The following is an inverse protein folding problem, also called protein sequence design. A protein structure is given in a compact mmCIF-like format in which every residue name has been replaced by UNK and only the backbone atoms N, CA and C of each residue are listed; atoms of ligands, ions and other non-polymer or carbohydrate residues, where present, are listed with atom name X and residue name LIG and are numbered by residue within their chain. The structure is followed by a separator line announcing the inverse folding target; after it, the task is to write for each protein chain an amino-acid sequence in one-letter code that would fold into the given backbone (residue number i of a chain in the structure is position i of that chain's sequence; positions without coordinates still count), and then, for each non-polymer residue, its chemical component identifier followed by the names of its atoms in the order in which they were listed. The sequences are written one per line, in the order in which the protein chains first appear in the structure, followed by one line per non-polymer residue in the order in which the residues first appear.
data_IF_530345439679
#
_entry.id   IF_530345439679
#
_cell.length_a   1.000
_cell.length_b   1.000
_cell.length_c   1.000
_cell.angle_alpha   90.00
_cell.angle_beta   90.00
_cell.angle_gamma   90.00
#
_symmetry.space_group_name_H-M   'P 1'
#
loop_
_entity.id
_entity.type
_entity.pdbx_description
1 polymer ?
#
# COMPACT_ATOMS: atom_id res chain seq x y z
N UNK A 1 -2.63 -13.03 -3.94
CA UNK A 1 -1.51 -12.23 -5.37
C UNK A 1 -0.96 -11.10 -4.77
N UNK A 2 0.42 -10.82 -4.63
CA UNK A 2 1.00 -9.66 -4.07
C UNK A 2 0.40 -8.32 -4.29
N UNK A 3 0.22 -7.11 -3.95
CA UNK A 3 -0.34 -5.69 -4.23
C UNK A 3 0.81 -5.02 -5.40
N UNK A 4 0.02 -4.74 -6.32
CA UNK A 4 0.52 -3.82 -7.16
C UNK A 4 1.58 -2.32 -7.06
N UNK A 5 2.37 -2.21 -6.98
CA UNK A 5 2.90 -1.05 -5.97
C UNK A 5 3.66 -0.11 -6.77
N UNK A 6 3.56 0.85 -6.56
CA UNK A 6 4.36 2.13 -7.96
C UNK A 6 5.51 2.79 -6.18
N UNK A 7 6.49 3.18 -6.79
CA UNK A 7 7.42 3.43 -5.63
C UNK A 7 8.37 4.63 -6.55
N UNK A 8 7.64 6.15 -5.84
CA UNK A 8 8.08 6.91 -6.34
C UNK A 8 8.61 7.87 -5.09
N UNK A 9 10.38 7.83 -5.89
CA UNK A 9 11.25 8.63 -4.63
C UNK A 9 12.50 9.48 -5.87
N UNK A 10 12.67 9.90 -4.72
CA UNK A 10 14.53 10.74 -5.56
C UNK A 10 15.43 9.78 -5.65
N UNK A 11 16.30 10.28 -6.89
CA UNK A 11 17.18 9.35 -7.30
C UNK A 11 16.75 7.67 -7.30
N UNK A 12 17.62 6.91 -7.49
CA UNK A 12 17.60 5.46 -7.65
C UNK A 12 16.97 4.91 -6.08
N UNK A 13 16.29 5.32 -5.39
CA UNK A 13 15.74 4.78 -3.88
C UNK A 13 15.12 3.85 -4.35
N UNK A 14 14.17 3.79 -4.72
CA UNK A 14 13.01 3.00 -5.31
C UNK A 14 13.65 1.94 -5.88
N UNK A 15 14.31 1.68 -7.07
CA UNK A 15 15.31 0.16 -7.51
C UNK A 15 15.99 -0.03 -6.60
N UNK A 16 17.12 0.33 -5.60
CA UNK A 16 17.55 -0.13 -4.60
C UNK A 16 16.42 -0.72 -3.49
N UNK A 17 14.97 -0.17 -3.49
CA UNK A 17 14.33 -1.46 -2.51
C UNK A 17 13.85 -2.18 -3.41
N UNK A 18 13.11 -2.38 -4.43
CA UNK A 18 13.03 -3.17 -5.37
C UNK A 18 13.82 -4.12 -5.61
N UNK A 19 15.12 -3.95 -5.71
CA UNK A 19 16.05 -4.98 -5.24
C UNK A 19 16.54 -5.88 -4.13
N UNK A 20 15.94 -5.18 -2.97
CA UNK A 20 16.72 -5.54 -1.80
C UNK A 20 14.23 -6.59 -1.45
N UNK A 21 13.79 -5.92 -1.95
CA UNK A 21 12.57 -7.04 -2.40
C UNK A 21 12.34 -7.98 -2.87
N UNK A 22 13.43 -8.52 -4.29
CA UNK A 22 13.10 -9.05 -5.06
C UNK A 22 14.30 -10.54 -3.91
N UNK A 23 15.21 -10.22 -3.37
CA UNK A 23 15.94 -11.15 -2.50
C UNK A 23 15.32 -11.45 -1.19
N UNK A 24 14.53 -11.01 -0.88
CA UNK A 24 14.00 -11.40 0.00
C UNK A 24 12.20 -12.01 -0.15
N UNK A 25 11.63 -11.59 -1.20
CA UNK A 25 10.04 -12.59 -1.30
C UNK A 25 10.43 -13.01 -3.10
N UNK A 26 11.86 -12.91 -3.50
CA UNK A 26 11.67 -13.19 -5.15
C UNK A 26 11.05 -11.90 -6.29
N UNK A 27 11.82 -12.60 -7.33
CA UNK A 27 11.52 -11.39 -8.73
C UNK A 27 9.70 -11.19 -9.00
N UNK A 28 8.80 -12.27 -7.93
CA UNK A 28 7.66 -12.01 -8.65
C UNK A 28 6.50 -11.00 -7.80
N UNK A 29 7.22 -9.88 -7.01
CA UNK A 29 6.06 -9.12 -6.96
C UNK A 29 6.28 -7.57 -7.77
N UNK A 30 4.82 -7.29 -8.15
CA UNK A 30 4.39 -6.47 -8.85
C UNK A 30 4.60 -5.12 -8.86
N UNK A 31 5.91 -4.57 -8.88
CA UNK A 31 6.37 -2.98 -8.44
C UNK A 31 7.11 -2.69 -9.53
N UNK A 32 6.35 -1.24 -9.68
CA UNK A 32 7.12 -0.72 -10.88
C UNK A 32 8.20 0.99 -9.99
N UNK A 33 8.67 1.20 -10.25
CA UNK A 33 9.78 2.45 -9.82
C UNK A 33 9.61 3.73 -10.79
N UNK A 34 9.02 5.06 -10.15
CA UNK A 34 9.33 6.49 -10.65
C UNK A 34 10.45 7.21 -9.79
N UNK A 35 11.66 6.90 -10.61
CA UNK A 35 13.26 7.54 -9.92
C UNK A 35 12.83 8.91 -10.69
N UNK A 36 13.46 10.19 -9.53
CA UNK A 36 12.86 11.43 -9.79
C UNK A 36 14.40 12.06 -9.78
N UNK A 37 14.75 12.40 -11.24
CA UNK A 37 16.28 13.07 -10.87
C UNK A 37 15.75 14.59 -11.26
N UNK A 38 16.99 15.61 -10.69
CA UNK A 38 17.44 16.51 -9.79
C UNK A 38 16.75 17.92 -10.90
N UNK A 39 16.47 17.60 -12.25
CA UNK A 39 16.07 18.12 -13.33
C UNK A 39 14.67 18.06 -14.03
N UNK A 40 14.47 17.14 -12.98
CA UNK A 40 12.23 16.79 -13.58
C UNK A 40 11.66 18.07 -13.06
N UNK A 41 10.72 18.17 -13.22
CA UNK A 41 9.61 19.08 -13.11
C UNK A 41 8.31 18.12 -12.99
N UNK A 42 7.67 18.96 -11.56
CA UNK A 42 7.03 17.75 -10.72
C UNK A 42 6.10 17.35 -11.74
N UNK A 43 4.99 18.00 -13.19
CA UNK A 43 4.56 17.44 -13.99
C UNK A 43 4.80 16.27 -14.79
N UNK A 44 5.99 16.13 -14.94
CA UNK A 44 7.02 15.08 -15.99
C UNK A 44 6.78 14.13 -14.76
N UNK A 45 6.91 13.99 -13.29
CA UNK A 45 6.95 12.94 -12.65
C UNK A 45 5.14 12.65 -12.44
N UNK A 46 4.31 13.26 -12.07
CA UNK A 46 2.92 13.16 -12.58
C UNK A 46 2.49 12.07 -13.65
N UNK A 47 2.85 12.66 -14.59
CA UNK A 47 2.55 12.02 -16.15
C UNK A 47 3.35 10.25 -16.35
N UNK A 48 4.23 10.29 -15.17
CA UNK A 48 5.65 8.87 -15.34
C UNK A 48 5.20 8.16 -14.20
N UNK A 49 3.99 8.92 -13.40
CA UNK A 49 3.42 7.87 -12.22
C UNK A 49 2.05 7.80 -12.72
N UNK A 50 1.40 8.36 -13.16
CA UNK A 50 -0.21 7.90 -13.76
C UNK A 50 0.23 6.77 -14.77
N UNK A 51 1.63 7.00 -15.88
CA UNK A 51 1.71 5.76 -16.58
C UNK A 51 2.10 4.46 -15.94
N UNK A 52 2.87 4.46 -14.99
CA UNK A 52 2.94 3.24 -13.88
C UNK A 52 1.85 2.95 -13.18
N UNK A 53 0.90 3.66 -12.74
CA UNK A 53 -0.95 2.97 -12.66
C UNK A 53 -0.84 2.66 -13.65
N UNK A 54 -1.47 3.69 -15.09
CA UNK A 54 -1.66 2.72 -15.72
C UNK A 54 -1.58 1.02 -16.33
N UNK A 55 -0.36 0.71 -16.17
CA UNK A 55 -0.01 -0.47 -16.54
C UNK A 55 -0.57 -1.54 -15.44
N UNK A 56 -0.94 -1.66 -14.40
CA UNK A 56 -1.24 -2.02 -13.30
C UNK A 56 -3.03 -2.63 -13.91
N UNK A 57 -3.75 -1.55 -14.74
CA UNK A 57 -4.99 -1.69 -15.01
C UNK A 57 -5.75 -1.54 -14.00
N UNK A 58 -7.59 -0.92 -14.14
CA UNK A 58 -8.29 -0.56 -13.24
C UNK A 58 -8.99 -1.09 -12.25
N UNK A 59 -8.50 -2.89 -12.11
CA UNK A 59 -10.03 -3.08 -11.12
C UNK A 59 -9.03 -3.97 -10.03
N UNK A 60 -7.87 -3.48 -9.68
CA UNK A 60 -7.26 -4.48 -8.60
C UNK A 60 -6.70 -3.08 -7.84
N UNK A 61 -6.59 -3.36 -6.74
CA UNK A 61 -6.01 -1.95 -5.68
C UNK A 61 -4.21 -1.91 -6.19
N UNK A 62 -4.11 -0.78 -6.39
CA UNK A 62 -2.92 -0.29 -6.43
C UNK A 62 -2.58 0.98 -5.09
N UNK A 63 -1.16 0.38 -5.01
CA UNK A 63 -0.43 1.77 -3.68
C UNK A 63 1.04 2.13 -4.20
N UNK A 64 0.54 3.66 -4.23
CA UNK A 64 1.62 4.67 -4.74
C UNK A 64 2.15 4.97 -3.09
N UNK A 65 3.51 4.68 -3.14
CA UNK A 65 4.49 5.17 -2.26
C UNK A 65 5.37 5.99 -2.31
N UNK A 66 5.58 7.10 -1.77
CA UNK A 66 6.25 8.07 -1.79
C UNK A 66 7.85 8.19 -0.26
N UNK A 67 8.63 8.55 -0.96
CA UNK A 67 9.81 8.65 0.01
C UNK A 67 9.71 9.49 1.11
N UNK A 68 9.30 10.78 1.09
CA UNK A 68 9.56 11.90 2.13
C UNK A 68 8.12 12.88 2.08
N UNK A 69 7.75 13.15 2.89
CA UNK A 69 6.91 13.91 3.43
C UNK A 69 7.41 15.64 2.77
N UNK A 70 6.45 16.38 2.04
CA UNK A 70 6.80 17.43 1.46
C UNK A 70 7.66 17.46 0.11
N UNK A 71 8.25 17.02 -0.08
CA UNK A 71 9.20 16.40 -1.07
C UNK A 71 8.18 16.76 -2.31
N UNK A 72 8.94 16.71 -3.46
CA UNK A 72 8.79 16.71 -5.06
C UNK A 72 7.92 15.54 -5.64
N UNK A 73 8.05 14.19 -5.00
CA UNK A 73 7.76 13.20 -4.95
C UNK A 73 6.57 12.95 -4.63
N UNK A 74 6.33 13.91 -3.38
CA UNK A 74 4.78 13.46 -2.29
C UNK A 74 3.98 14.68 -2.65
N UNK A 75 4.42 16.02 -3.55
CA UNK A 75 3.65 16.84 -4.48
C UNK A 75 2.76 16.55 -5.88
N UNK A 76 4.11 14.99 -6.25
CA UNK A 76 3.34 14.80 -7.43
C UNK A 76 2.26 13.98 -7.33
N UNK A 77 2.62 12.64 -6.13
CA UNK A 77 1.52 12.06 -6.09
C UNK A 77 0.07 12.49 -5.37
N UNK A 78 0.11 13.55 -4.79
CA UNK A 78 -1.17 14.48 -4.46
C UNK A 78 -1.60 15.12 -5.98
N UNK A 79 -1.09 15.63 -6.42
CA UNK A 79 -1.42 16.07 -7.95
C UNK A 79 -2.22 14.55 -8.99
N UNK A 80 -1.74 13.77 -8.40
CA UNK A 80 -2.09 11.84 -9.25
C UNK A 80 -3.17 11.62 -8.34
N UNK A 81 -3.04 11.38 -6.71
CA UNK A 81 -4.46 11.21 -6.36
C UNK A 81 -5.81 12.35 -6.67
N UNK A 82 -5.79 13.52 -7.01
CA UNK A 82 -6.66 14.41 -7.19
C UNK A 82 -7.37 13.62 -8.50
N UNK A 83 -7.26 12.86 -9.13
CA UNK A 83 -7.49 12.56 -10.58
C UNK A 83 -7.73 10.90 -10.57
N UNK A 84 -7.20 9.87 -9.62
CA UNK A 84 -6.91 8.95 -9.46
C UNK A 84 -8.37 7.61 -9.21
N UNK A 85 -8.81 6.64 -9.48
CA UNK A 85 -9.60 6.28 -9.08
C UNK A 85 -9.40 5.54 -7.60
N UNK A 86 -10.81 5.59 -7.37
CA UNK A 86 -10.89 5.10 -6.24
C UNK A 86 -10.17 3.81 -5.04
N UNK A 87 -9.74 3.54 -6.13
CA UNK A 87 -8.28 2.09 -5.55
C UNK A 87 -7.09 2.42 -5.88
N UNK A 88 -6.86 3.82 -6.05
CA UNK A 88 -5.60 3.65 -5.87
C UNK A 88 -5.22 4.69 -4.48
N UNK A 89 -4.19 4.05 -3.61
CA UNK A 89 -3.91 4.45 -2.36
C UNK A 89 -2.89 5.26 -2.22
N UNK A 90 -3.01 5.98 -1.39
CA UNK A 90 -1.30 6.61 -1.40
C UNK A 90 -0.70 6.88 0.03
N UNK A 91 0.26 6.25 0.24
CA UNK A 91 1.23 6.29 1.27
C UNK A 91 2.91 6.96 1.21
N UNK A 92 2.98 7.34 2.34
CA UNK A 92 4.56 8.26 2.28
C UNK A 92 5.52 7.71 3.70
N UNK A 93 6.47 7.86 3.40
CA UNK A 93 7.85 7.37 4.30
C UNK A 93 8.34 6.05 3.89
N UNK A 94 8.82 6.25 2.46
CA UNK A 94 8.99 4.92 2.08
C UNK A 94 10.27 4.19 2.96
N UNK A 95 10.11 2.57 3.78
CA UNK A 95 11.49 2.27 4.05
C UNK A 95 11.03 0.91 3.62
N UNK A 96 11.80 -0.10 3.48
CA UNK A 96 11.67 -1.63 3.56
C UNK A 96 10.82 -2.59 3.92
N UNK A 97 10.92 -2.27 5.25
CA UNK A 97 9.53 -2.64 6.27
C UNK A 97 8.14 -2.63 5.85
N UNK A 98 7.90 -1.11 5.60
CA UNK A 98 6.55 -0.50 4.80
C UNK A 98 6.51 -1.75 3.18
N UNK A 99 7.08 -1.66 2.18
CA UNK A 99 7.41 -2.09 1.36
C UNK A 99 6.52 -3.86 1.67
N UNK A 100 7.63 -4.01 2.69
CA UNK A 100 7.02 -5.72 2.24
C UNK A 100 5.93 -5.75 3.32
N UNK A 101 5.43 -5.29 3.95
CA UNK A 101 3.66 -5.10 4.83
C UNK A 101 2.97 -5.37 4.04
N UNK A 102 2.99 -4.06 3.22
CA UNK A 102 2.18 -4.03 2.41
C UNK A 102 2.12 -4.43 0.88
N UNK A 103 3.21 -5.12 0.29
CA UNK A 103 3.06 -6.11 -0.74
C UNK A 103 2.24 -7.35 -0.77
N UNK A 104 2.01 -7.87 1.13
CA UNK A 104 1.62 -9.11 1.44
C UNK A 104 0.31 -8.97 2.08
N UNK A 105 -0.45 -7.63 2.16
CA UNK A 105 -1.60 -7.60 2.65
C UNK A 105 -2.61 -8.41 1.45
N UNK A 106 -3.93 -8.30 2.43
CA UNK A 106 -4.62 -9.21 1.61
C UNK A 106 -5.57 -8.05 0.77
N UNK A 107 -5.38 -7.22 0.41
CA UNK A 107 -6.46 -5.76 -0.17
C UNK A 107 -7.27 -6.41 -1.22
N UNK A 108 -8.36 -5.98 -0.94
CA UNK A 108 -9.80 -5.75 -1.95
C UNK A 108 -9.71 -5.40 -2.84
N UNK A 109 -9.78 -6.27 -4.35
CA UNK A 109 -10.26 -5.95 -5.69
C UNK A 109 -11.49 -5.46 -5.71
N UNK A 110 -11.94 -4.57 -6.33
CA UNK A 110 -13.01 -3.85 -7.46
C UNK A 110 -13.68 -4.90 -7.82
N UNK A 111 -14.71 -5.75 -7.70
CA UNK A 111 -15.59 -6.93 -7.86
C UNK A 111 -16.36 -6.20 -9.27
N UNK A 112 -15.75 -6.00 -10.59
CA UNK A 112 -17.39 -5.95 -11.24
C UNK A 112 -18.58 -6.68 -10.85
N UNK A 113 -19.47 -6.24 -10.26
CA UNK A 113 -20.99 -6.50 -10.31
C UNK A 113 -21.36 -7.19 -11.52
N UNK A 114 -21.48 -8.84 -11.41
CA UNK A 114 -21.32 -9.25 -12.54
C UNK A 114 -22.85 -8.61 -12.78
N UNK A 115 -23.12 -8.10 -13.92
CA UNK A 115 -24.50 -8.28 -14.92
C UNK A 115 -25.02 -9.55 -15.47
N UNK A 116 -24.17 -10.89 -14.69
CA UNK A 116 -25.13 -11.92 -15.36
C UNK A 116 -26.13 -12.01 -14.31
N UNK A 117 -27.44 -11.31 -14.59
CA UNK A 117 -28.52 -12.15 -13.73
C UNK A 117 -28.87 -13.21 -14.55
N UNK A 118 -28.93 -14.02 -13.84
CA UNK A 118 -29.82 -15.29 -13.71
C UNK A 118 -29.97 -15.87 -12.59
N UNK A 119 -30.55 -15.05 -11.33
CA UNK A 119 -31.57 -15.62 -10.82
C UNK A 119 -32.93 -15.46 -11.30
N UNK A 120 -33.94 -16.36 -10.88
CA UNK A 120 -35.59 -15.77 -11.77
C UNK A 120 -36.40 -15.08 -10.50
N UNK A 121 -35.97 -13.90 -10.90
CA UNK A 121 -37.25 -13.31 -9.96
C UNK A 121 -38.03 -11.94 -11.34
N UNK A 122 -39.43 -11.81 -11.22
CA UNK A 122 -39.98 -10.95 -12.32
C UNK A 122 -40.16 -9.79 -12.50
N UNK A 123 -39.13 -9.33 -11.09
CA UNK A 123 -39.33 -7.74 -11.21
C UNK A 123 -38.40 -7.26 -11.47
N UNK A 124 -38.33 -5.99 -12.43
CA UNK A 124 -37.12 -4.75 -13.43
C UNK A 124 -36.18 -4.21 -11.86
N UNK A 125 -35.56 -4.52 -11.54
CA UNK A 125 -34.83 -3.87 -10.56
C UNK A 125 -34.27 -2.55 -11.00
N UNK A 126 -34.57 -0.96 -10.45
CA UNK A 126 -34.64 -0.23 -11.19
C UNK A 126 -32.93 0.26 -11.18
N UNK A 127 -32.56 1.09 -12.43
CA UNK A 127 -30.90 1.09 -12.91
C UNK A 127 -30.42 2.10 -11.53
N UNK A 128 -31.32 3.03 -10.83
CA UNK A 128 -31.27 3.72 -9.61
C UNK A 128 -30.71 2.96 -8.61
N UNK A 129 -31.35 1.73 -8.39
CA UNK A 129 -31.10 0.80 -7.26
C UNK A 129 -29.54 0.37 -7.38
N UNK A 130 -29.06 -0.49 -8.57
CA UNK A 130 -28.07 -0.54 -8.90
C UNK A 130 -26.81 0.02 -8.61
N UNK A 131 -26.95 1.48 -9.28
CA UNK A 131 -26.32 2.28 -9.54
C UNK A 131 -25.57 2.76 -7.45
N UNK A 132 -26.59 3.06 -6.56
CA UNK A 132 -26.40 2.92 -5.24
C UNK A 132 -25.84 2.09 -4.47
N UNK A 133 -26.10 0.93 -4.65
CA UNK A 133 -26.10 -0.44 -4.50
C UNK A 133 -24.43 -0.62 -4.73
N UNK A 134 -23.89 -0.36 -6.27
CA UNK A 134 -22.67 -0.32 -6.33
C UNK A 134 -21.68 0.97 -5.88
N UNK A 135 -22.05 1.84 -5.19
CA UNK A 135 -21.41 3.40 -5.16
C UNK A 135 -21.07 2.49 -3.24
N UNK A 136 -22.30 2.43 -2.57
CA UNK A 136 -21.69 1.94 -1.34
C UNK A 136 -21.11 0.79 -1.53
N UNK A 137 -21.00 -0.09 -2.08
CA UNK A 137 -19.82 -1.57 -2.20
C UNK A 137 -18.70 -0.77 -2.14
N UNK A 138 -18.44 -0.30 -3.28
CA UNK A 138 -16.92 0.54 -3.32
C UNK A 138 -16.57 1.26 -2.20
N UNK A 139 -17.41 2.00 -1.51
CA UNK A 139 -17.36 2.78 -0.57
C UNK A 139 -16.49 2.09 0.94
N UNK A 140 -17.10 0.63 1.09
CA UNK A 140 -16.74 -0.37 1.50
C UNK A 140 -15.63 -0.50 1.80
N UNK A 141 -15.30 -1.21 0.49
CA UNK A 141 -14.10 -1.59 0.01
C UNK A 141 -12.94 -1.10 0.15
N UNK A 142 -12.86 0.17 0.16
CA UNK A 142 -12.15 1.32 0.26
C UNK A 142 -11.47 1.61 1.43
N UNK A 143 -12.92 1.50 2.27
CA UNK A 143 -12.81 1.85 3.89
C UNK A 143 -11.90 0.94 4.40
N UNK A 144 -12.30 -0.88 3.75
CA UNK A 144 -11.54 -1.79 4.53
C UNK A 144 -10.06 -1.84 4.05
N UNK A 145 -9.64 -1.42 2.64
CA UNK A 145 -8.22 -1.49 2.39
C UNK A 145 -7.51 -0.23 3.10
N UNK A 146 -8.09 1.05 3.26
CA UNK A 146 -7.31 2.28 4.17
C UNK A 146 -6.96 1.60 5.65
N UNK A 147 -7.94 0.61 6.04
CA UNK A 147 -7.68 -0.20 7.73
C UNK A 147 -6.74 -0.86 7.37
N UNK A 148 -6.58 -1.86 6.53
CA UNK A 148 -5.43 -2.52 6.33
C UNK A 148 -3.56 -2.03 6.08
N UNK A 149 -4.21 -0.54 5.30
CA UNK A 149 -3.14 -0.17 4.98
C UNK A 149 -2.60 0.71 6.61
N UNK A 150 -3.37 1.01 6.97
CA UNK A 150 -3.31 2.30 8.39
C UNK A 150 -2.50 0.75 9.41
N UNK A 151 -3.01 -0.15 9.36
CA UNK A 151 -2.31 -1.16 10.22
C UNK A 151 -0.97 -1.79 9.64
N UNK A 152 -0.33 -1.60 8.27
CA UNK A 152 0.70 -2.23 7.72
C UNK A 152 1.49 -0.91 8.33
N UNK A 153 1.20 0.10 7.91
CA UNK A 153 1.70 1.35 8.61
C UNK A 153 2.24 1.07 10.24
N UNK A 154 1.58 1.09 10.82
CA UNK A 154 1.84 0.52 12.10
C UNK A 154 2.85 -0.33 12.69
N UNK A 155 2.29 -1.32 12.06
CA UNK A 155 3.69 -2.43 11.85
C UNK A 155 5.00 -1.79 11.99
N UNK A 156 5.06 -1.19 10.47
CA UNK A 156 6.25 -0.59 9.78
C UNK A 156 7.15 0.18 10.92
N UNK A 157 6.20 0.75 11.85
CA UNK A 157 6.99 1.67 12.83
C UNK A 157 7.72 1.38 13.88
N UNK A 158 7.12 -0.19 13.92
CA UNK A 158 7.61 -0.79 15.52
C UNK A 158 9.16 -1.46 14.86
N UNK A 159 8.67 -1.79 13.65
CA UNK A 159 10.03 -2.36 13.43
C UNK A 159 11.19 -0.84 13.16
N UNK A 160 11.35 0.71 13.42
CA UNK A 160 11.89 1.42 13.40
C UNK A 160 12.78 1.98 14.96
N UNK A 161 13.35 1.88 15.18
CA UNK A 161 14.01 1.84 16.85
C UNK A 161 15.55 1.76 16.76
N UNK A 162 16.01 1.70 18.22
CA UNK A 162 17.44 1.44 18.41
C UNK A 162 17.47 0.15 18.49
N UNK A 163 18.26 -0.51 18.31
CA UNK A 163 18.70 -1.75 17.88
C UNK A 163 18.28 -2.72 19.09
N UNK A 164 19.02 -2.17 19.94
CA UNK A 164 18.66 -2.45 21.82
C UNK A 164 17.30 -2.41 21.96
N UNK A 165 16.72 -1.53 21.70
CA UNK A 165 15.52 -1.66 22.07
C UNK A 165 14.55 -2.38 21.41
N UNK A 166 14.66 -2.67 20.41
CA UNK A 166 13.73 -3.88 19.33
C UNK A 166 14.73 -5.41 19.81
N UNK A 167 15.68 -5.52 20.11
CA UNK A 167 16.05 -6.87 20.05
C UNK A 167 16.97 -6.50 21.65
N UNK A 168 16.39 -6.86 22.77
CA UNK A 168 17.02 -6.80 24.03
C UNK A 168 18.48 -8.27 24.05
N UNK A 169 19.36 -7.80 25.35
CA UNK A 169 20.14 -8.55 25.23
C UNK A 169 20.07 -9.56 25.30
N UNK A 170 20.31 -10.99 25.07
CA UNK A 170 20.06 -12.10 25.91
C UNK A 170 20.25 -12.64 27.62
N UNK A 171 21.17 -11.39 27.74
CA UNK A 171 21.56 -11.48 29.33
C UNK A 171 20.11 -10.95 30.14
N UNK A 172 19.48 -10.13 29.43
CA UNK A 172 18.27 -9.89 30.33
C UNK A 172 16.62 -10.95 30.08
N UNK A 173 17.12 -12.01 28.62
CA UNK A 173 15.71 -12.52 28.61
C UNK A 173 15.73 -13.70 29.53
N UNK A 174 17.16 -13.98 30.14
CA UNK A 174 17.49 -15.19 31.05
C UNK A 174 17.08 -14.83 32.69
N UNK A 175 17.51 -13.24 32.89
CA UNK A 175 16.86 -12.84 34.21
C UNK A 175 15.22 -12.72 34.47
N UNK A 176 14.55 -12.56 33.77
CA UNK A 176 13.37 -12.37 33.55
C UNK A 176 12.60 -13.73 33.73
N UNK A 177 13.20 -15.17 33.12
CA UNK A 177 12.79 -16.39 33.40
C UNK A 177 13.60 -16.85 34.93
N UNK A 178 14.48 -16.24 35.40
CA UNK A 178 14.96 -16.69 37.04
C UNK A 178 14.48 -16.09 38.36
N UNK A 179 13.63 -15.05 38.11
CA UNK A 179 13.05 -14.02 39.13
C UNK A 179 12.04 -14.63 39.51
N UNK A 180 11.37 -15.56 40.37
CA UNK A 180 10.08 -15.62 40.71
C UNK A 180 9.36 -14.92 41.34
N UNK A 181 9.71 -13.46 41.67
CA UNK A 181 8.80 -12.35 42.34
C UNK A 181 8.58 -11.81 41.07
N UNK A 182 7.90 -11.84 40.04
CA UNK A 182 7.45 -11.11 39.08
C UNK A 182 6.27 -11.39 38.37
N UNK A 183 5.71 -12.78 38.97
CA UNK A 183 5.03 -13.50 38.61
C UNK A 183 3.34 -13.23 39.20
N UNK A 184 3.03 -12.13 40.16
CA UNK A 184 2.13 -11.57 41.11
C UNK A 184 2.58 -10.29 41.04
N UNK A 185 1.51 -9.67 39.77
CA UNK A 185 1.27 -8.63 40.60
C UNK A 185 0.03 -8.05 38.91
#
# INVERSE_FOLDING_TARGET
MANKLVLVTHGDFADGIISSIELVLGAAVPIASVCVQAHETVLAVVERTEAAIAEFGPDEPIVVLTDIIGGSTTQSALRVRARAAGNVYFVVGLNLGLVLEIALLPLIARTRASLTGSEFSSDPVSERDTKTASSRMTTVVREKNEAMLRRAVAAAKEGIGLLRDLMPDDQDLNRRQTDPDTAEL
#
